data_IF_905799143463
#
_entry.id   IF_905799143463
#
_cell.length_a   1.000
_cell.length_b   1.000
_cell.length_c   1.000
_cell.angle_alpha   90.00
_cell.angle_beta   90.00
_cell.angle_gamma   90.00
#
_symmetry.space_group_name_H-M   'P 1'
#
loop_
_entity.id
_entity.type
_entity.pdbx_description
1 polymer ?
#
# COMPACT_ATOMS: atom_id res chain seq x y z
N UNK A 1 15.97 -68.93 20.72
CA UNK A 1 17.15 -67.82 20.21
C UNK A 1 16.91 -66.97 19.60
N UNK A 2 16.93 -65.58 19.36
CA UNK A 2 17.01 -64.35 18.30
C UNK A 2 17.50 -64.81 16.82
N UNK A 3 16.54 -64.01 16.08
CA UNK A 3 17.03 -63.22 15.35
C UNK A 3 15.58 -62.29 14.50
N UNK A 4 15.09 -61.30 14.81
CA UNK A 4 14.17 -60.23 13.63
C UNK A 4 15.22 -59.70 12.87
N UNK A 5 14.47 -60.10 11.45
CA UNK A 5 15.10 -59.10 10.36
C UNK A 5 14.75 -58.34 10.70
N UNK A 6 15.12 -57.03 10.92
CA UNK A 6 14.83 -55.49 10.74
C UNK A 6 14.21 -55.27 8.70
N UNK A 7 12.89 -55.11 8.39
CA UNK A 7 13.13 -54.09 7.50
C UNK A 7 11.38 -53.24 7.20
N UNK A 8 11.84 -51.97 7.18
CA UNK A 8 10.38 -50.98 7.05
C UNK A 8 9.07 -50.94 6.87
N UNK A 9 8.74 -50.57 7.78
CA UNK A 9 7.17 -49.97 7.68
C UNK A 9 7.12 -48.69 8.65
N UNK A 10 8.16 -47.70 8.36
CA UNK A 10 7.76 -46.12 8.57
C UNK A 10 7.08 -45.82 7.58
N UNK A 11 5.89 -45.21 7.79
CA UNK A 11 4.79 -44.03 7.06
C UNK A 11 4.24 -43.89 7.82
N UNK A 12 4.44 -42.55 8.39
CA UNK A 12 3.49 -41.67 7.94
C UNK A 12 2.27 -41.09 8.28
N UNK A 13 2.33 -40.30 9.96
CA UNK A 13 1.69 -39.79 10.26
C UNK A 13 2.18 -38.25 11.13
N UNK A 14 2.87 -38.02 10.49
CA UNK A 14 3.07 -36.33 10.50
C UNK A 14 2.21 -35.58 9.84
N UNK A 15 1.19 -35.53 10.99
CA UNK A 15 -0.03 -34.87 10.13
C UNK A 15 -0.86 -33.79 11.81
N UNK A 16 0.74 -32.90 11.53
CA UNK A 16 0.75 -31.84 12.16
C UNK A 16 1.45 -30.70 11.76
N UNK A 17 0.68 -30.39 10.14
CA UNK A 17 1.29 -29.45 9.91
C UNK A 17 0.03 -28.55 9.06
N UNK A 18 -1.47 -28.50 9.94
CA UNK A 18 -2.27 -28.09 10.00
C UNK A 18 -2.16 -26.58 11.08
N UNK A 19 -1.77 -25.50 10.06
CA UNK A 19 -2.07 -24.76 10.61
C UNK A 19 -0.54 -23.16 11.18
N UNK A 20 0.52 -23.72 10.54
CA UNK A 20 1.15 -22.64 10.76
C UNK A 20 0.82 -21.56 9.43
N UNK A 21 -0.12 -20.98 9.74
CA UNK A 21 -0.56 -19.56 8.98
C UNK A 21 0.69 -18.97 9.09
N UNK A 22 2.05 -18.81 8.80
CA UNK A 22 2.87 -17.96 8.78
C UNK A 22 2.55 -16.84 8.50
N UNK A 23 1.99 -15.60 9.49
CA UNK A 23 1.36 -14.56 8.74
C UNK A 23 2.47 -13.89 8.67
N UNK A 24 1.41 -12.85 8.01
CA UNK A 24 2.40 -11.65 6.94
C UNK A 24 3.51 -10.95 7.51
N UNK A 25 4.57 -11.36 7.97
CA UNK A 25 5.89 -11.00 8.27
C UNK A 25 6.20 -9.33 8.30
N UNK A 26 5.67 -8.58 6.96
CA UNK A 26 5.55 -7.46 6.98
C UNK A 26 5.01 -6.67 7.89
N UNK A 27 3.84 -7.04 8.01
CA UNK A 27 2.91 -6.56 9.25
C UNK A 27 2.61 -7.41 10.46
N UNK A 28 3.63 -8.13 10.84
CA UNK A 28 3.42 -8.88 12.00
C UNK A 28 4.63 -7.73 12.55
N UNK A 29 5.98 -7.74 12.22
CA UNK A 29 7.22 -6.96 12.41
C UNK A 29 6.69 -5.68 12.39
N UNK A 30 5.84 -4.97 12.63
CA UNK A 30 5.66 -3.70 12.22
C UNK A 30 5.66 -2.90 11.27
N UNK A 31 6.22 -3.03 9.79
CA UNK A 31 6.95 -2.60 8.95
C UNK A 31 6.06 -1.68 8.30
N UNK A 32 4.46 -2.34 8.25
CA UNK A 32 3.63 -1.38 7.15
C UNK A 32 3.46 0.06 8.09
N UNK A 33 3.20 -0.21 9.70
CA UNK A 33 2.96 1.40 10.06
C UNK A 33 4.50 2.19 10.29
N UNK A 34 5.90 1.39 10.88
CA UNK A 34 6.76 2.31 10.33
C UNK A 34 7.39 3.05 8.68
N UNK A 35 6.56 2.32 7.80
CA UNK A 35 6.82 2.30 6.54
C UNK A 35 5.91 3.62 6.43
N UNK A 36 4.42 3.64 6.95
CA UNK A 36 3.38 4.69 6.60
C UNK A 36 3.45 6.17 7.26
N UNK A 37 4.10 5.67 8.84
CA UNK A 37 4.82 6.90 9.15
C UNK A 37 5.76 7.87 8.40
N UNK A 38 7.04 7.26 8.12
CA UNK A 38 7.89 7.34 7.01
C UNK A 38 7.41 8.46 5.75
N UNK A 39 6.07 7.39 5.63
CA UNK A 39 6.00 7.92 4.03
C UNK A 39 5.35 9.91 4.22
N UNK A 40 4.17 9.21 5.39
CA UNK A 40 3.48 10.75 5.80
C UNK A 40 4.58 11.93 6.34
N UNK A 41 5.98 11.88 7.23
CA UNK A 41 6.88 12.16 7.13
C UNK A 41 7.68 13.23 5.74
N UNK A 42 7.66 12.47 5.12
CA UNK A 42 8.25 12.57 4.02
C UNK A 42 7.28 13.67 3.04
N UNK A 43 5.93 13.07 2.77
CA UNK A 43 5.06 14.00 2.24
C UNK A 43 5.45 15.40 2.71
N UNK A 44 5.13 15.30 4.35
CA UNK A 44 5.29 16.93 4.75
C UNK A 44 6.71 17.41 4.90
N UNK A 45 7.77 16.96 4.97
CA UNK A 45 8.86 17.22 4.71
C UNK A 45 9.50 18.17 3.13
N UNK A 46 8.94 17.17 2.22
CA UNK A 46 8.44 17.62 0.57
C UNK A 46 8.64 19.20 0.17
N UNK A 47 6.94 19.34 1.28
CA UNK A 47 6.29 20.71 0.22
C UNK A 47 6.35 21.73 1.23
N UNK A 48 6.40 21.22 2.43
CA UNK A 48 5.66 22.05 3.98
C UNK A 48 4.58 22.03 4.22
N UNK A 49 3.77 23.31 4.56
CA UNK A 49 2.61 22.97 4.90
C UNK A 49 1.97 23.17 3.58
N UNK A 50 0.17 22.19 3.88
CA UNK A 50 -0.12 21.39 2.91
C UNK A 50 -1.47 22.81 2.08
N UNK A 51 -1.70 23.14 1.45
CA UNK A 51 -2.52 23.58 0.51
C UNK A 51 -3.72 23.20 1.68
N UNK A 52 -5.14 24.54 1.94
CA UNK A 52 -6.55 24.08 2.17
C UNK A 52 -7.17 24.54 0.69
N UNK A 53 -6.83 24.32 -0.61
CA UNK A 53 -7.55 24.44 -1.58
C UNK A 53 -7.99 23.12 -1.91
N UNK A 54 -9.37 23.33 -2.18
CA UNK A 54 -9.87 21.74 -2.83
C UNK A 54 -9.23 21.07 -4.25
N UNK A 55 -9.31 20.00 -4.11
CA UNK A 55 -8.34 19.26 -5.25
C UNK A 55 -9.68 19.49 -6.49
N UNK A 56 -10.81 19.24 -6.17
CA UNK A 56 -11.88 19.10 -7.22
C UNK A 56 -12.68 18.12 -7.57
N UNK A 57 -11.66 16.97 -7.30
CA UNK A 57 -11.81 15.74 -7.56
C UNK A 57 -12.71 14.48 -6.56
N UNK A 58 -13.70 14.46 -6.45
CA UNK A 58 -14.32 13.79 -5.33
C UNK A 58 -13.54 12.62 -4.23
N UNK A 59 -13.05 12.84 -3.06
CA UNK A 59 -12.04 11.39 -2.72
C UNK A 59 -13.20 10.17 -2.43
N UNK A 60 -12.29 9.11 -3.48
CA UNK A 60 -13.42 8.10 -3.11
C UNK A 60 -13.64 7.26 -2.03
N UNK A 61 -14.22 7.73 -1.11
CA UNK A 61 -15.01 7.12 0.28
C UNK A 61 -15.25 6.04 0.57
N UNK A 62 -16.65 5.30 -0.98
CA UNK A 62 -16.94 4.63 -0.89
C UNK A 62 -16.51 3.45 -1.32
N UNK A 63 -15.05 3.10 -2.42
CA UNK A 63 -13.84 2.48 -2.24
C UNK A 63 -13.51 1.68 -0.72
N UNK A 64 -12.98 2.69 0.11
CA UNK A 64 -12.65 2.95 1.21
C UNK A 64 -13.72 2.03 2.17
N UNK A 65 -14.75 2.62 2.50
CA UNK A 65 -15.43 1.64 3.10
C UNK A 65 -15.73 0.64 2.43
N UNK A 66 -15.85 -0.28 1.18
CA UNK A 66 -15.79 -1.33 0.76
C UNK A 66 -14.49 -2.18 1.23
N UNK A 67 -13.39 -1.47 1.19
CA UNK A 67 -12.18 -2.34 1.77
C UNK A 67 -12.56 -2.80 3.21
N UNK A 68 -12.78 -1.50 3.96
CA UNK A 68 -12.89 -1.80 5.88
C UNK A 68 -13.41 -2.74 5.79
N UNK A 69 -14.34 -3.31 5.68
CA UNK A 69 -15.86 -4.85 5.55
C UNK A 69 -15.14 -5.95 4.28
N UNK A 70 -14.27 -5.64 3.83
CA UNK A 70 -13.82 -6.83 2.88
C UNK A 70 -13.06 -8.07 3.52
N UNK A 71 -12.35 -9.32 3.08
CA UNK A 71 -11.26 -10.16 3.69
C UNK A 71 -10.05 -9.24 4.26
N UNK A 72 -9.72 -9.91 5.05
CA UNK A 72 -7.91 -9.54 5.04
C UNK A 72 -7.24 -9.91 3.54
N UNK A 73 -6.89 -10.39 3.32
CA UNK A 73 -6.22 -10.41 2.10
C UNK A 73 -6.60 -9.51 0.46
N UNK A 74 -7.89 -8.97 0.79
CA UNK A 74 -8.68 -8.68 0.16
C UNK A 74 -8.40 -6.74 0.33
N UNK A 75 -8.27 -6.69 1.60
CA UNK A 75 -7.92 -5.57 2.13
C UNK A 75 -6.31 -5.02 1.81
N UNK A 76 -5.45 -5.84 1.96
CA UNK A 76 -4.33 -6.11 1.63
C UNK A 76 -4.22 -5.45 0.08
N UNK A 77 -4.88 -6.33 -0.51
CA UNK A 77 -4.43 -6.13 -1.78
C UNK A 77 -5.48 -5.35 -2.31
N UNK A 78 -5.85 -4.15 -1.74
CA UNK A 78 -6.69 -2.69 -1.87
C UNK A 78 -5.49 -1.90 -1.54
N UNK A 79 -4.89 -2.21 -0.28
CA UNK A 79 -3.59 -1.13 0.29
C UNK A 79 -2.83 -1.20 -0.73
N UNK A 80 -2.52 -2.55 -1.41
CA UNK A 80 -1.05 -2.51 -2.04
C UNK A 80 -1.70 -1.91 -3.51
N UNK A 81 -3.13 -1.49 -4.01
CA UNK A 81 -3.05 -0.97 -5.20
C UNK A 81 -3.20 0.50 -5.10
N UNK A 82 -3.73 0.83 -3.96
CA UNK A 82 -3.53 2.10 -3.76
C UNK A 82 -2.10 2.66 -3.49
N UNK A 83 -1.04 2.47 -2.92
CA UNK A 83 0.32 2.41 -2.64
C UNK A 83 0.67 2.65 -4.55
N UNK A 84 1.04 1.54 -5.17
CA UNK A 84 0.58 1.92 -6.55
C UNK A 84 0.58 2.87 -7.54
N UNK A 85 -0.95 3.03 -7.17
CA UNK A 85 -1.02 4.03 -8.06
C UNK A 85 -0.61 5.26 -7.49
N UNK A 86 -0.40 5.78 -6.05
CA UNK A 86 0.39 6.91 -5.52
C UNK A 86 1.64 6.96 -6.35
N UNK A 87 2.54 5.87 -6.32
CA UNK A 87 3.81 5.99 -6.96
C UNK A 87 3.57 6.23 -8.22
N UNK A 88 2.87 5.65 -9.22
CA UNK A 88 2.37 5.81 -10.46
C UNK A 88 2.06 7.34 -10.72
N UNK A 89 1.40 8.38 -9.86
CA UNK A 89 1.32 9.17 -10.12
C UNK A 89 2.24 10.37 -9.32
N UNK A 90 2.84 9.65 -8.95
CA UNK A 90 4.32 10.79 -8.56
C UNK A 90 5.95 10.27 -9.78
N UNK A 91 5.67 9.95 -10.29
CA UNK A 91 6.65 9.27 -11.14
C UNK A 91 6.70 9.97 -12.45
N UNK A 92 5.30 10.92 -12.13
CA UNK A 92 5.78 11.84 -13.59
C UNK A 92 6.62 13.11 -13.36
N UNK A 93 6.66 14.01 -14.37
CA UNK A 93 7.21 15.20 -14.15
C UNK A 93 7.23 16.29 -13.47
N UNK A 94 7.46 16.33 -12.32
CA UNK A 94 7.57 17.27 -11.23
C UNK A 94 9.03 18.00 -10.75
N UNK A 95 9.62 18.55 -11.78
CA UNK A 95 11.05 19.20 -11.79
C UNK A 95 10.51 20.13 -11.40
N UNK A 96 11.13 20.91 -10.08
CA UNK A 96 10.98 22.04 -9.54
C UNK A 96 9.78 22.46 -9.10
N UNK A 97 9.68 21.39 -8.56
CA UNK A 97 8.02 21.66 -7.23
C UNK A 97 8.79 21.28 -6.05
N UNK A 98 9.54 20.19 -5.84
CA UNK A 98 10.42 19.59 -4.76
C UNK A 98 11.49 19.15 -5.00
N UNK A 99 12.20 18.99 -3.94
CA UNK A 99 13.78 18.66 -3.96
C UNK A 99 13.34 16.90 -4.30
N UNK A 100 13.98 16.75 -5.59
CA UNK A 100 14.01 15.83 -6.29
C UNK A 100 14.64 14.06 -5.45
N UNK A 101 15.66 14.81 -4.23
CA UNK A 101 16.13 13.77 -3.25
C UNK A 101 14.76 13.52 -2.24
N UNK A 102 14.15 14.02 -1.91
CA UNK A 102 12.92 13.68 -0.97
C UNK A 102 12.01 12.73 -1.83
N UNK A 103 11.52 13.23 -3.08
CA UNK A 103 10.83 12.53 -4.12
C UNK A 103 11.37 11.28 -4.39
N UNK A 104 12.59 11.12 -4.55
CA UNK A 104 13.09 9.72 -4.47
C UNK A 104 13.03 8.72 -3.43
N UNK A 105 13.70 9.35 -2.31
CA UNK A 105 13.31 8.85 -1.20
C UNK A 105 11.84 8.35 -0.51
N UNK A 106 10.61 9.32 -1.03
CA UNK A 106 9.63 8.89 -1.30
C UNK A 106 9.38 7.33 -2.25
N UNK A 107 9.50 7.79 -3.22
CA UNK A 107 9.19 6.67 -4.14
C UNK A 107 9.77 5.40 -3.65
N UNK A 108 11.05 5.18 -2.77
CA UNK A 108 11.85 4.16 -2.60
C UNK A 108 11.09 3.29 -1.34
N UNK A 109 10.42 4.25 -0.96
CA UNK A 109 9.80 3.73 0.86
C UNK A 109 8.44 3.84 0.05
N UNK A 110 7.50 4.05 -1.03
CA UNK A 110 6.10 3.67 -1.70
C UNK A 110 6.58 2.26 -1.91
N UNK A 111 7.45 2.12 -2.67
CA UNK A 111 7.92 0.28 -3.49
C UNK A 111 8.29 -0.54 -2.62
N UNK A 112 9.12 -0.43 -1.64
CA UNK A 112 9.58 -0.93 -0.31
C UNK A 112 8.08 -1.37 0.57
N UNK A 113 7.38 -0.83 0.55
CA UNK A 113 6.25 -0.92 1.63
C UNK A 113 4.95 -1.79 0.44
N UNK A 114 4.87 -1.55 -0.98
CA UNK A 114 3.98 -2.30 -1.79
C UNK A 114 5.11 -4.19 -1.71
N UNK A 115 5.96 -3.66 -2.22
CA UNK A 115 7.12 -5.43 -2.17
C UNK A 115 6.86 -6.06 -0.63
N UNK A 116 6.86 -5.42 0.31
CA UNK A 116 6.80 -5.90 1.44
C UNK A 116 5.09 -6.43 1.61
N UNK A 117 4.23 -5.69 1.15
CA UNK A 117 2.84 -6.15 1.63
C UNK A 117 2.56 -7.09 0.01
N UNK A 118 3.26 -7.11 -0.86
CA UNK A 118 2.89 -8.07 -2.30
C UNK A 118 3.56 -9.32 -1.29
N UNK A 119 4.35 -9.53 -0.26
CA UNK A 119 5.20 -11.03 -0.10
C UNK A 119 3.87 -11.53 0.91
N UNK A 120 2.58 -10.63 1.46
CA UNK A 120 1.99 -11.30 1.99
C UNK A 120 0.55 -11.70 1.17
N UNK A 121 0.38 -11.36 -0.01
CA UNK A 121 -0.29 -11.70 -0.72
C UNK A 121 -0.92 -12.97 -1.37
N UNK A 122 -1.49 -14.03 -1.44
CA UNK A 122 -1.10 -14.97 -1.66
C UNK A 122 -1.26 -15.81 -3.10
N UNK A 123 -2.16 -14.79 -3.61
CA UNK A 123 -2.96 -14.96 -4.87
C UNK A 123 -2.93 -13.14 -5.70
N UNK A 124 -2.53 -13.24 -6.88
CA UNK A 124 -2.92 -11.50 -7.72
C UNK A 124 -4.38 -11.92 -8.00
N UNK A 125 -4.90 -10.67 -7.24
CA UNK A 125 -6.30 -10.36 -7.63
C UNK A 125 -6.37 -9.27 -8.99
N UNK A 126 -7.88 -8.89 -9.34
CA UNK A 126 -7.90 -8.21 -10.23
C UNK A 126 -7.62 -6.66 -9.80
N UNK A 127 -7.09 -5.85 -10.14
CA UNK A 127 -7.09 -4.70 -9.93
C UNK A 127 -8.69 -3.69 -9.94
N UNK A 128 -8.92 -3.04 -9.03
CA UNK A 128 -9.30 -1.98 -9.14
C UNK A 128 -10.32 -0.97 -9.96
N UNK A 129 -11.17 -1.13 -11.39
CA UNK A 129 -10.99 -0.13 -12.33
C UNK A 129 -11.37 1.35 -11.62
N UNK A 130 -12.43 1.11 -10.74
CA UNK A 130 -12.50 2.11 -10.00
C UNK A 130 -11.76 3.26 -9.54
N UNK A 131 -10.76 2.68 -8.11
CA UNK A 131 -9.52 3.16 -8.13
C UNK A 131 -8.72 4.04 -8.62
N UNK A 132 -8.13 2.73 -10.09
CA UNK A 132 -7.48 3.55 -11.39
C UNK A 132 -7.94 4.59 -12.21
N UNK A 133 -9.50 4.67 -12.33
CA UNK A 133 -10.04 5.92 -12.99
C UNK A 133 -10.06 7.15 -11.68
N UNK A 134 -9.91 7.28 -10.66
CA UNK A 134 -10.08 8.06 -9.78
C UNK A 134 -8.64 8.71 -9.69
N UNK A 135 -7.56 7.78 -9.80
CA UNK A 135 -6.29 8.89 -9.68
C UNK A 135 -5.88 8.51 -11.19
N UNK A 136 -6.67 8.41 -12.19
CA UNK A 136 -6.75 9.10 -13.69
C UNK A 136 -7.11 10.76 -13.96
N UNK A 137 -8.28 10.50 -12.68
CA UNK A 137 -9.00 11.44 -12.91
C UNK A 137 -7.95 12.71 -12.03
N UNK A 138 -7.39 12.63 -11.06
CA UNK A 138 -6.81 13.21 -10.26
C UNK A 138 -5.58 13.80 -11.62
N UNK A 139 -4.71 13.00 -12.22
CA UNK A 139 -3.84 13.77 -13.36
C UNK A 139 -4.63 13.91 -14.06
N UNK A 140 -5.54 14.08 -15.10
CA UNK A 140 -5.95 14.72 -16.03
C UNK A 140 -7.01 16.02 -15.17
N UNK A 141 -7.61 15.91 -14.20
CA UNK A 141 -8.51 16.94 -13.98
C UNK A 141 -7.64 18.08 -13.02
N UNK A 142 -6.41 17.40 -12.36
CA UNK A 142 -5.65 18.36 -11.44
C UNK A 142 -4.56 18.43 -12.44
N UNK A 143 -3.63 17.98 -12.72
CA UNK A 143 -2.52 18.29 -13.20
C UNK A 143 -2.45 18.38 -14.42
N UNK A 144 -2.91 17.84 -15.35
CA UNK A 144 -2.33 18.34 -16.63
C UNK A 144 -3.62 19.43 -17.28
N UNK A 145 -4.88 19.89 -16.31
CA UNK A 145 -5.90 20.86 -16.46
C UNK A 145 -5.25 21.91 -15.95
N UNK A 146 -4.43 22.13 -15.22
CA UNK A 146 -3.57 23.16 -14.25
C UNK A 146 -1.90 23.16 -15.07
N UNK A 147 -1.65 22.78 -15.96
CA UNK A 147 -0.31 22.58 -16.82
C UNK A 147 0.68 22.41 -15.98
N UNK A 148 0.44 21.11 -14.76
CA UNK A 148 1.05 20.80 -13.84
C UNK A 148 2.29 21.61 -13.22
N UNK A 149 1.57 22.70 -12.98
CA UNK A 149 2.17 24.04 -12.22
C UNK A 149 2.32 23.26 -10.48
N UNK A 150 3.10 24.07 -9.77
CA UNK A 150 3.18 23.80 -8.69
C UNK A 150 2.02 23.45 -7.93
N UNK A 151 1.58 24.50 -7.49
CA UNK A 151 0.15 24.48 -7.08
C UNK A 151 -0.89 23.06 -7.29
N UNK A 152 -0.62 22.29 -8.51
CA UNK A 152 -1.31 21.33 -8.93
C UNK A 152 -0.70 20.33 -7.97
N UNK A 153 0.60 19.92 -8.11
CA UNK A 153 1.65 18.89 -7.50
C UNK A 153 1.12 19.43 -6.05
N UNK A 154 1.04 20.66 -5.53
CA UNK A 154 0.60 20.33 -3.70
C UNK A 154 -0.70 20.47 -3.53
N UNK A 155 -1.63 20.21 -4.72
CA UNK A 155 -3.31 19.48 -4.39
C UNK A 155 -2.99 18.18 -4.46
N UNK A 156 -2.06 17.54 -5.60
CA UNK A 156 -2.20 16.04 -4.91
C UNK A 156 -1.32 15.21 -4.38
N UNK A 157 -0.22 16.28 -3.44
CA UNK A 157 0.58 15.88 -2.39
C UNK A 157 -0.38 15.86 -1.24
N UNK A 158 -1.40 16.65 -0.98
CA UNK A 158 -2.71 17.08 -0.42
C UNK A 158 -3.44 15.15 -0.14
N UNK A 159 -3.84 15.07 -1.60
CA UNK A 159 -4.88 14.01 -1.76
C UNK A 159 -3.62 12.85 -1.57
N UNK A 160 -2.79 12.93 -1.87
CA UNK A 160 -1.50 11.20 -1.50
C UNK A 160 -1.60 11.29 0.14
N UNK A 161 -1.39 12.17 0.94
CA UNK A 161 -1.52 11.98 2.63
C UNK A 161 -2.87 11.66 2.89
N UNK A 162 -4.08 12.79 2.43
CA UNK A 162 -5.39 11.96 2.70
C UNK A 162 -5.16 9.96 2.71
N UNK A 163 -5.07 9.71 1.12
CA UNK A 163 -4.80 8.18 0.87
C UNK A 163 -4.17 7.38 1.83
N UNK A 164 -2.91 7.60 2.34
CA UNK A 164 -2.01 7.49 3.13
C UNK A 164 -2.87 7.27 4.43
N UNK A 165 -3.00 8.23 5.28
CA UNK A 165 -3.54 8.38 5.92
C UNK A 165 -4.57 7.47 6.40
N UNK A 166 -5.73 7.06 5.15
CA UNK A 166 -6.76 6.02 5.06
C UNK A 166 -6.30 4.83 5.10
N UNK A 167 -4.66 4.50 4.78
CA UNK A 167 -4.15 3.25 4.23
C UNK A 167 -3.70 2.97 5.79
N UNK A 168 -3.18 3.42 6.83
CA UNK A 168 -2.93 3.61 8.11
C UNK A 168 -4.01 2.55 9.07
N UNK A 169 -5.36 3.44 8.63
CA UNK A 169 -6.45 3.17 9.87
C UNK A 169 -6.71 1.57 9.04
N UNK A 170 -6.87 1.44 7.57
CA UNK A 170 -7.26 0.13 6.97
C UNK A 170 -5.89 -0.65 7.57
N UNK A 171 -4.68 -0.99 7.19
CA UNK A 171 -3.91 -1.82 7.72
C UNK A 171 -3.71 -1.46 9.20
N UNK A 172 -3.93 -1.29 10.01
CA UNK A 172 -4.05 -1.23 11.43
C UNK A 172 -4.70 -1.82 12.11
N UNK A 173 -6.33 -1.80 11.50
CA UNK A 173 -6.76 -2.91 11.61
C UNK A 173 -6.81 -4.52 10.95
N UNK A 174 -5.98 -4.32 10.21
CA UNK A 174 -5.24 -5.41 9.72
C UNK A 174 -4.36 -6.18 10.50
N UNK A 175 -3.33 -5.32 10.77
CA UNK A 175 -1.89 -6.07 11.66
C UNK A 175 -2.78 -6.09 13.30
N UNK A 176 -4.00 -5.71 13.88
CA UNK A 176 -4.12 -6.53 14.85
C UNK A 176 -5.23 -7.53 15.22
N UNK A 177 -5.44 -8.18 13.66
CA UNK A 177 -6.15 -9.07 13.26
C UNK A 177 -5.26 -10.61 13.21
N UNK A 178 -4.19 -10.34 12.84
CA UNK A 178 -3.27 -11.50 12.57
C UNK A 178 -2.91 -11.59 13.63
#
# INVERSE_FOLDING_TARGET
>A
MHRPTKSFLICLFLTLCNGFSMGCRWMDDHKFIQHSETLLNLLNIMGGEFTTDSVGTPFPEDLYKQAEYSPTEDKMWFILQTIDEIAELFDGEHDSVWDEKKVEIFLNVLTSQADGLQSCVTAQKKKSKNLHMYFKRLNNHVLKRMAYSAHAWELVRKEARRHLRRLVLLGSATENST
#
